data_IF_467272688053
#
_entry.id   IF_467272688053
#
_cell.length_a   1.000
_cell.length_b   1.000
_cell.length_c   1.000
_cell.angle_alpha   90.00
_cell.angle_beta   90.00
_cell.angle_gamma   90.00
#
_symmetry.space_group_name_H-M   'P 1'
#
loop_
_entity.id
_entity.type
_entity.pdbx_description
1 polymer ?
#
# COMPACT_ATOMS: atom_id res chain seq x y z
N UNK A 1 -23.77 -23.23 -7.24
CA UNK A 1 -23.08 -24.34 -6.34
C UNK A 1 -22.67 -23.91 -5.28
N UNK A 2 -23.03 -24.67 -3.93
CA UNK A 2 -22.33 -23.87 -2.64
C UNK A 2 -20.81 -24.16 -2.94
N UNK A 3 -19.56 -23.79 -2.59
CA UNK A 3 -18.95 -24.33 -2.40
C UNK A 3 -18.30 -24.98 -1.33
N UNK A 4 -18.11 -25.93 -1.15
CA UNK A 4 -17.62 -26.91 0.13
C UNK A 4 -16.65 -26.70 0.56
N UNK A 5 -16.55 -25.99 1.75
CA UNK A 5 -14.99 -25.26 2.27
C UNK A 5 -14.74 -26.38 3.41
N UNK A 6 -13.81 -26.71 3.27
CA UNK A 6 -12.17 -27.68 3.89
C UNK A 6 -12.86 -27.13 5.62
N UNK A 7 -12.61 -28.42 6.50
CA UNK A 7 -12.15 -27.97 8.07
C UNK A 7 -11.39 -26.64 8.15
N UNK A 8 -10.10 -26.92 7.71
CA UNK A 8 -9.06 -25.88 7.29
C UNK A 8 -9.04 -24.46 7.16
N UNK A 9 -10.32 -24.05 5.85
CA UNK A 9 -10.64 -23.51 4.89
C UNK A 9 -11.67 -22.27 6.84
N UNK A 10 -12.77 -23.16 7.24
CA UNK A 10 -13.69 -22.97 8.28
C UNK A 10 -12.64 -22.46 9.66
N UNK A 11 -11.74 -23.23 9.76
CA UNK A 11 -11.15 -22.96 11.19
C UNK A 11 -10.10 -21.49 10.83
N UNK A 12 -9.63 -21.37 9.86
CA UNK A 12 -8.88 -20.06 8.74
C UNK A 12 -9.57 -18.81 9.04
N UNK A 13 -11.43 -19.03 8.61
CA UNK A 13 -11.90 -17.85 8.52
C UNK A 13 -12.01 -17.42 10.13
N UNK A 14 -11.85 -18.29 10.81
CA UNK A 14 -12.27 -17.96 12.49
C UNK A 14 -10.93 -16.91 13.07
N UNK A 15 -10.34 -17.20 13.01
CA UNK A 15 -8.61 -16.27 12.80
C UNK A 15 -9.24 -14.79 12.76
N UNK A 16 -8.86 -14.16 14.04
CA UNK A 16 -9.31 -12.97 14.14
C UNK A 16 -7.71 -12.08 14.33
N UNK A 17 -6.97 -11.20 13.61
CA UNK A 17 -5.56 -10.56 14.44
C UNK A 17 -5.98 -9.96 15.19
N UNK A 18 -4.40 -10.30 16.36
CA UNK A 18 -4.82 -8.96 17.59
C UNK A 18 -4.05 -8.15 16.68
N UNK A 19 -4.42 -6.65 16.99
CA UNK A 19 -3.54 -5.58 16.46
C UNK A 19 -2.89 -5.38 17.67
N UNK A 20 -1.70 -4.60 17.51
CA UNK A 20 -0.87 -3.69 18.39
C UNK A 20 -1.76 -2.56 18.95
N UNK A 21 -1.37 -2.25 20.61
CA UNK A 21 -2.09 -1.73 21.04
C UNK A 21 -2.66 -0.12 20.62
N UNK A 22 -1.42 0.18 19.65
CA UNK A 22 -1.93 1.84 19.42
C UNK A 22 -3.09 1.65 18.13
N UNK A 23 -2.94 0.89 17.51
CA UNK A 23 -4.00 0.69 16.28
C UNK A 23 -5.42 -0.13 17.28
N UNK A 24 -6.04 -0.31 17.97
CA UNK A 24 -6.81 -0.49 18.61
C UNK A 24 -8.23 0.37 18.77
N UNK A 25 -7.93 1.30 19.19
CA UNK A 25 -8.95 2.50 18.94
C UNK A 25 -9.03 2.98 17.08
N UNK A 26 -8.46 2.35 16.01
CA UNK A 26 -8.92 2.06 14.76
C UNK A 26 -7.95 4.18 14.30
N UNK A 27 -8.37 3.64 12.84
CA UNK A 27 -7.43 4.99 12.34
C UNK A 27 -7.95 6.38 12.89
N UNK A 28 -8.83 6.93 13.60
CA UNK A 28 -9.01 7.78 14.18
C UNK A 28 -8.33 8.10 15.48
N UNK A 29 -8.03 7.23 16.26
CA UNK A 29 -7.32 7.08 17.57
C UNK A 29 -5.88 7.16 17.64
N UNK A 30 -5.69 7.61 15.97
CA UNK A 30 -4.34 7.47 16.40
C UNK A 30 -3.17 8.60 15.55
N UNK A 31 -2.04 9.03 15.57
CA UNK A 31 -1.75 10.27 15.17
C UNK A 31 -0.22 10.06 15.16
N UNK A 32 0.51 10.31 14.32
CA UNK A 32 2.18 10.53 13.75
C UNK A 32 2.59 11.09 14.35
N UNK A 33 3.63 10.71 14.99
CA UNK A 33 4.74 11.87 15.34
C UNK A 33 6.13 11.52 14.62
N UNK A 34 6.54 12.64 14.11
CA UNK A 34 7.70 12.43 13.24
C UNK A 34 8.76 12.54 14.54
N UNK A 35 9.87 11.84 13.71
CA UNK A 35 10.91 11.12 14.65
C UNK A 35 11.88 12.21 13.94
N UNK A 36 13.43 11.65 14.15
CA UNK A 36 14.31 12.11 13.40
C UNK A 36 14.47 12.14 11.66
N UNK A 37 15.29 12.47 11.17
CA UNK A 37 15.29 12.35 9.27
C UNK A 37 15.90 10.83 9.60
N UNK A 38 15.63 10.43 8.51
CA UNK A 38 16.23 9.05 8.07
C UNK A 38 17.03 8.80 7.49
N UNK A 39 18.27 7.85 7.18
CA UNK A 39 19.27 7.87 6.98
C UNK A 39 19.81 6.37 6.36
N UNK A 40 20.31 6.39 4.21
CA UNK A 40 20.63 5.39 4.26
C UNK A 40 22.01 4.97 4.93
N UNK A 41 22.17 3.52 4.93
CA UNK A 41 23.21 2.83 5.30
C UNK A 41 24.63 3.12 4.96
N UNK A 42 24.05 3.26 3.54
CA UNK A 42 25.30 3.43 2.41
C UNK A 42 24.79 4.42 1.25
N UNK A 43 25.88 4.83 0.48
CA UNK A 43 25.46 6.27 -0.38
C UNK A 43 24.88 6.93 -0.51
N UNK A 44 24.63 7.83 0.83
CA UNK A 44 24.12 8.95 1.41
C UNK A 44 24.12 10.21 0.40
N UNK A 45 25.30 10.24 -0.33
CA UNK A 45 25.17 11.61 -1.29
C UNK A 45 24.65 11.01 -2.80
N UNK A 46 24.87 9.85 -2.77
CA UNK A 46 24.10 9.76 -3.95
C UNK A 46 22.56 9.73 -4.35
N UNK A 47 22.26 8.96 -3.27
CA UNK A 47 20.90 8.78 -2.66
C UNK A 47 19.95 9.90 -2.86
N UNK A 48 20.96 11.14 -1.70
CA UNK A 48 20.52 12.26 -1.71
C UNK A 48 20.35 12.72 -3.00
N UNK A 49 21.17 12.85 -4.17
CA UNK A 49 21.30 13.88 -5.63
C UNK A 49 20.27 12.92 -6.13
N UNK A 50 19.97 11.44 -6.33
CA UNK A 50 18.86 10.80 -6.59
C UNK A 50 16.92 10.62 -6.58
N UNK A 51 16.98 11.42 -4.98
CA UNK A 51 15.81 11.50 -4.58
C UNK A 51 15.62 13.06 -3.09
N UNK A 52 16.01 14.34 -4.30
CA UNK A 52 16.13 15.40 -3.44
C UNK A 52 14.62 15.62 -2.54
N UNK A 53 13.80 14.84 -3.37
CA UNK A 53 12.49 15.34 -2.28
C UNK A 53 11.94 14.41 -1.44
N UNK A 54 12.78 13.08 -1.27
CA UNK A 54 12.05 12.10 -0.71
C UNK A 54 13.12 11.44 0.49
N UNK A 55 14.37 11.90 0.17
CA UNK A 55 15.92 11.26 0.49
C UNK A 55 15.60 11.92 2.01
N UNK A 56 15.89 11.24 3.64
CA UNK A 56 15.79 12.17 4.68
C UNK A 56 14.19 12.36 5.28
N UNK A 57 13.37 11.90 4.49
CA UNK A 57 11.93 11.86 5.43
C UNK A 57 12.39 11.64 6.85
N UNK A 58 11.41 12.11 7.85
CA UNK A 58 11.38 11.72 9.10
C UNK A 58 11.00 10.35 9.87
N UNK A 59 11.21 9.34 10.47
CA UNK A 59 10.60 8.24 10.86
C UNK A 59 9.20 9.06 11.12
N UNK A 60 8.06 8.24 11.13
CA UNK A 60 6.80 7.94 11.34
C UNK A 60 6.44 7.63 12.62
N UNK A 61 6.35 7.73 13.92
CA UNK A 61 6.03 7.10 14.53
C UNK A 61 4.72 6.76 15.09
N UNK A 62 3.68 5.65 15.06
CA UNK A 62 2.31 6.13 15.17
C UNK A 62 1.76 6.02 17.10
N UNK A 63 1.35 7.03 17.54
CA UNK A 63 1.01 7.15 18.56
C UNK A 63 -0.70 7.20 19.03
N UNK A 64 -0.61 6.52 20.43
CA UNK A 64 -2.54 6.96 20.82
C UNK A 64 -2.62 8.80 20.54
N UNK A 65 -4.11 8.78 20.04
CA UNK A 65 -4.50 10.26 20.00
C UNK A 65 -5.67 10.52 18.82
N UNK A 66 -6.30 11.56 19.37
CA UNK A 66 -7.42 12.21 18.45
C UNK A 66 -7.02 12.60 17.33
N UNK A 67 -7.19 12.04 15.90
CA UNK A 67 -6.57 12.34 14.26
C UNK A 67 -8.02 12.95 14.24
N UNK A 68 -8.40 14.20 14.39
CA UNK A 68 -9.56 14.98 13.67
C UNK A 68 -9.53 15.12 11.95
N UNK A 69 -8.74 14.75 11.37
CA UNK A 69 -8.42 14.33 9.86
C UNK A 69 -9.02 13.84 9.09
N UNK A 70 -8.83 12.10 10.32
CA UNK A 70 -9.57 10.92 9.67
C UNK A 70 -10.81 11.14 9.42
N UNK A 71 -11.44 10.37 8.84
CA UNK A 71 -12.53 10.26 7.99
C UNK A 71 -13.57 11.50 7.69
N UNK A 72 -13.00 13.00 7.55
CA UNK A 72 -13.85 13.92 7.52
C UNK A 72 -13.96 13.97 5.79
N UNK A 73 -13.15 13.39 5.17
CA UNK A 73 -12.96 13.24 3.39
C UNK A 73 -13.08 11.97 2.90
N UNK A 74 -13.81 11.51 2.27
CA UNK A 74 -13.72 9.99 1.39
C UNK A 74 -12.07 10.19 1.04
N UNK A 75 -11.64 8.70 1.25
CA UNK A 75 -10.48 8.90 0.80
C UNK A 75 -9.83 7.16 -0.02
N UNK A 76 -9.07 7.47 -1.22
CA UNK A 76 -9.05 6.33 -2.01
C UNK A 76 -7.28 6.11 -2.03
N UNK A 77 -7.64 4.83 -1.53
CA UNK A 77 -6.37 3.89 -1.77
C UNK A 77 -5.83 3.13 -2.91
N UNK A 78 -4.95 3.08 -3.83
CA UNK A 78 -4.30 2.20 -4.67
C UNK A 78 -3.78 1.47 -3.85
N UNK A 79 -3.39 0.32 -3.94
CA UNK A 79 -2.51 -1.08 -3.73
C UNK A 79 -2.46 -1.80 -4.92
N UNK A 80 -1.14 -2.54 -4.92
CA UNK A 80 -0.35 -3.59 -6.39
C UNK A 80 0.53 -4.05 -5.46
N UNK A 81 0.75 -5.09 -5.82
CA UNK A 81 1.18 -6.44 -5.37
C UNK A 81 2.28 -6.47 -6.33
N UNK A 82 3.78 -6.01 -6.22
CA UNK A 82 5.12 -6.07 -7.38
C UNK A 82 6.18 -7.08 -7.11
N UNK A 83 6.90 -7.84 -7.64
CA UNK A 83 7.27 -8.88 -8.07
C UNK A 83 6.46 -10.27 -7.33
N UNK A 84 7.72 -10.97 -7.19
CA UNK A 84 7.27 -12.69 -6.55
C UNK A 84 6.09 -12.83 -5.68
N UNK A 85 5.37 -13.82 -5.73
CA UNK A 85 4.60 -13.88 -4.81
C UNK A 85 5.08 -14.29 -3.07
N UNK A 86 4.97 -13.89 -1.92
CA UNK A 86 5.04 -14.62 -0.82
C UNK A 86 4.08 -14.61 0.09
N UNK A 87 3.54 -15.05 1.21
CA UNK A 87 2.67 -15.05 2.19
C UNK A 87 2.89 -13.87 3.02
N UNK A 88 1.25 -13.35 2.88
CA UNK A 88 0.63 -12.11 3.59
C UNK A 88 -0.08 -11.43 2.74
N UNK A 89 0.31 -11.22 1.25
CA UNK A 89 -0.13 -10.25 0.18
C UNK A 89 -1.65 -9.59 0.55
N UNK A 90 -2.78 -11.26 1.23
CA UNK A 90 -4.18 -10.78 0.96
C UNK A 90 -4.60 -10.14 2.57
N UNK A 91 -3.73 -10.35 3.11
CA UNK A 91 -3.75 -9.77 4.58
C UNK A 91 -3.14 -8.69 5.00
N UNK A 92 -2.29 -8.33 4.20
CA UNK A 92 -2.18 -6.20 4.14
C UNK A 92 -3.17 -5.64 3.87
N UNK A 93 -3.91 -6.09 2.47
CA UNK A 93 -5.44 -6.18 1.72
C UNK A 93 -6.18 -5.79 2.66
N UNK A 94 -6.18 -6.71 3.82
CA UNK A 94 -7.50 -6.98 4.21
C UNK A 94 -7.55 -6.19 5.38
N UNK A 95 -6.25 -5.56 6.13
CA UNK A 95 -6.04 -5.19 7.02
C UNK A 95 -6.28 -3.53 6.70
N UNK A 96 -5.97 -3.11 5.37
CA UNK A 96 -5.82 -1.65 4.90
C UNK A 96 -7.64 -1.52 4.09
N UNK A 97 -8.06 -2.24 3.93
CA UNK A 97 -9.75 -2.41 3.70
C UNK A 97 -10.18 -2.34 4.97
N UNK A 98 -9.99 -3.11 6.06
CA UNK A 98 -11.08 -2.95 7.28
C UNK A 98 -10.50 -1.66 8.03
N UNK A 99 -9.17 -1.06 7.94
CA UNK A 99 -8.82 0.63 8.44
C UNK A 99 -9.61 1.09 8.01
N UNK A 100 -9.74 1.26 6.13
CA UNK A 100 -10.15 2.23 5.55
C UNK A 100 -11.48 2.44 6.07
N UNK A 101 -12.20 1.57 5.65
CA UNK A 101 -13.78 1.16 5.93
C UNK A 101 -14.38 1.82 7.68
N UNK A 102 -12.85 1.16 8.15
CA UNK A 102 -13.39 1.91 9.97
C UNK A 102 -13.32 3.41 9.97
N UNK A 103 -12.78 4.14 9.02
CA UNK A 103 -12.46 5.48 9.17
C UNK A 103 -13.21 6.22 8.67
N UNK A 104 -13.90 5.93 7.18
CA UNK A 104 -14.78 6.16 6.84
C UNK A 104 -15.98 5.36 5.79
N UNK A 105 -16.93 4.68 5.84
CA UNK A 105 -17.37 3.94 4.98
C UNK A 105 -17.65 3.91 3.25
N UNK A 106 -16.91 5.31 3.18
CA UNK A 106 -16.98 5.20 1.62
C UNK A 106 -15.90 5.85 1.41
N UNK A 107 -14.82 5.23 2.03
CA UNK A 107 -13.34 5.25 1.38
C UNK A 107 -13.15 4.12 0.92
N UNK A 108 -12.11 3.92 -0.61
CA UNK A 108 -12.21 2.83 -1.26
C UNK A 108 -10.62 2.46 -1.23
N UNK A 109 -10.93 1.69 -1.58
CA UNK A 109 -9.47 0.51 -1.71
C UNK A 109 -9.39 0.05 -2.96
N UNK A 110 -8.08 0.51 -4.65
CA UNK A 110 -8.63 0.66 -5.65
C UNK A 110 -7.22 -0.55 -5.65
N UNK A 111 -7.31 -1.94 -6.23
CA UNK A 111 -6.11 -3.03 -6.35
C UNK A 111 -6.11 -2.89 -7.83
N UNK A 112 -5.08 -2.23 -8.16
CA UNK A 112 -4.07 -2.75 -9.66
C UNK A 112 -4.01 -4.27 -10.10
N UNK A 113 -4.47 -4.93 -11.04
CA UNK A 113 -4.57 -6.14 -11.45
C UNK A 113 -3.00 -6.73 -12.02
N UNK A 114 -2.40 -7.21 -11.82
CA UNK A 114 -1.42 -8.19 -12.34
C UNK A 114 0.03 -7.40 -11.86
N UNK A 115 0.11 -7.00 -10.95
CA UNK A 115 1.48 -5.88 -10.52
C UNK A 115 1.03 -4.85 -11.28
N UNK A 116 2.58 -3.99 -11.15
CA UNK A 116 2.76 -2.56 -11.83
C UNK A 116 1.87 -2.48 -13.10
N UNK A 117 2.38 -3.36 -13.90
CA UNK A 117 1.67 -3.48 -15.03
C UNK A 117 0.22 -3.14 -15.08
N UNK A 118 -0.47 -3.15 -14.11
CA UNK A 118 -1.64 -2.55 -14.11
C UNK A 118 -1.77 -1.48 -14.18
N UNK A 119 -1.00 -0.71 -13.27
CA UNK A 119 -0.95 0.62 -13.28
C UNK A 119 -1.06 1.49 -14.66
N UNK A 120 0.15 1.04 -15.62
CA UNK A 120 0.69 1.57 -16.75
C UNK A 120 -0.97 0.90 -17.49
N UNK A 121 -1.31 0.06 -17.55
CA UNK A 121 -2.42 -0.71 -18.32
C UNK A 121 -3.88 0.28 -17.61
N UNK A 122 -4.25 0.72 -17.07
CA UNK A 122 -5.36 1.36 -16.26
C UNK A 122 -6.35 -0.30 -15.85
N UNK A 123 -5.18 -1.12 -15.39
CA UNK A 123 -6.28 -2.40 -14.89
C UNK A 123 -6.59 -2.55 -13.30
N UNK A 124 -7.30 -2.18 -12.85
CA UNK A 124 -8.00 -2.03 -11.79
C UNK A 124 -9.24 -2.64 -11.11
N UNK A 125 -9.61 -3.03 -10.17
CA UNK A 125 -10.57 -3.22 -9.64
C UNK A 125 -10.97 -2.65 -7.96
N UNK A 126 -12.10 -1.95 -7.60
CA UNK A 126 -12.62 -1.65 -6.81
C UNK A 126 -12.66 -2.96 -5.84
N UNK A 127 -11.81 -3.03 -4.58
CA UNK A 127 -11.99 -4.26 -3.47
C UNK A 127 -13.05 -3.77 -2.56
N UNK A 128 -14.06 -4.78 -2.39
CA UNK A 128 -15.39 -4.72 -2.27
C UNK A 128 -15.55 -5.64 -0.62
N UNK A 129 -16.22 -5.47 0.05
CA UNK A 129 -16.14 -6.64 1.05
C UNK A 129 -15.90 -8.03 0.93
N UNK A 130 -17.11 -8.07 -0.40
CA UNK A 130 -17.21 -9.48 -0.56
C UNK A 130 -16.22 -10.30 -1.27
N UNK A 131 -15.57 -9.92 -1.73
CA UNK A 131 -13.97 -9.90 -2.69
C UNK A 131 -12.76 -10.38 -1.20
N UNK A 132 -13.00 -8.74 -0.24
CA UNK A 132 -12.22 -9.11 0.93
C UNK A 132 -12.30 -10.63 1.34
N UNK A 133 -13.51 -11.08 1.79
CA UNK A 133 -14.33 -11.90 2.50
C UNK A 133 -13.27 -13.47 1.87
N UNK A 134 -13.44 -13.23 0.85
CA UNK A 134 -13.28 -14.97 -0.21
C UNK A 134 -11.68 -15.03 0.18
N UNK A 135 -10.65 -14.07 0.31
CA UNK A 135 -9.30 -14.27 0.77
C UNK A 135 -9.15 -13.97 1.94
N UNK A 136 -10.00 -13.39 2.99
CA UNK A 136 -9.57 -13.16 4.25
C UNK A 136 -8.84 -14.34 5.08
N UNK A 137 -7.83 -14.56 5.55
CA UNK A 137 -6.95 -15.33 6.19
C UNK A 137 -6.16 -16.21 5.31
N UNK A 138 -6.46 -16.55 4.11
CA UNK A 138 -5.82 -16.87 3.14
C UNK A 138 -4.09 -16.91 3.06
N UNK A 139 -3.47 -15.71 2.96
CA UNK A 139 -2.30 -15.17 3.40
C UNK A 139 -1.55 -15.39 1.76
N UNK A 140 -2.14 -15.30 0.43
CA UNK A 140 -1.56 -15.63 -0.82
C UNK A 140 -1.47 -13.73 -1.34
N UNK A 141 -1.60 -13.75 -2.58
CA UNK A 141 -1.11 -12.97 -3.84
C UNK A 141 -2.16 -12.82 -4.97
N UNK A 142 -3.12 -13.53 -4.81
CA UNK A 142 -3.81 -13.94 -6.37
C UNK A 142 -5.25 -13.24 -6.55
N UNK A 143 -5.27 -12.59 -5.28
CA UNK A 143 -6.79 -11.34 -5.42
C UNK A 143 -6.48 -10.56 -6.68
N UNK A 144 -5.37 -9.52 -6.36
CA UNK A 144 -5.21 -8.92 -7.65
C UNK A 144 -4.01 -8.84 -8.71
N UNK A 145 -3.46 -10.24 -8.21
CA UNK A 145 -2.35 -10.88 -8.84
C UNK A 145 -0.78 -10.31 -8.69
N UNK A 146 0.68 -10.60 -8.98
CA UNK A 146 1.56 -10.07 -9.23
C UNK A 146 2.46 -9.76 -9.87
N UNK A 147 2.98 -8.56 -10.27
CA UNK A 147 3.49 -8.59 -11.82
C UNK A 147 5.07 -7.96 -11.84
N UNK A 148 6.01 -8.37 -12.46
CA UNK A 148 7.77 -7.84 -12.11
C UNK A 148 7.90 -6.78 -12.80
N UNK A 149 6.94 -5.89 -13.55
CA UNK A 149 7.35 -5.05 -14.38
C UNK A 149 7.81 -3.82 -13.49
N UNK A 150 8.59 -3.05 -13.66
CA UNK A 150 8.94 -1.53 -13.42
C UNK A 150 8.63 -0.73 -13.76
N UNK A 151 8.78 0.51 -13.15
CA UNK A 151 8.08 1.67 -13.76
C UNK A 151 8.80 2.85 -13.74
N UNK A 152 10.05 2.61 -14.88
CA UNK A 152 11.49 3.26 -14.33
C UNK A 152 11.39 4.55 -15.57
N UNK A 153 10.81 4.21 -16.77
CA UNK A 153 11.25 5.36 -18.24
C UNK A 153 10.30 6.22 -17.65
N UNK A 154 10.59 7.80 -18.36
CA UNK A 154 10.15 8.77 -18.57
C UNK A 154 8.20 8.69 -18.90
N UNK A 155 8.06 7.69 -19.72
CA UNK A 155 7.11 7.37 -20.49
C UNK A 155 6.24 6.61 -19.76
N UNK A 156 6.85 5.78 -19.22
CA UNK A 156 5.88 5.13 -17.56
C UNK A 156 5.76 5.49 -16.66
N UNK A 157 6.45 6.68 -16.26
CA UNK A 157 6.24 7.24 -15.18
C UNK A 157 4.57 8.39 -15.41
N UNK A 158 4.97 9.05 -16.60
CA UNK A 158 4.25 9.61 -17.28
C UNK A 158 2.75 9.29 -17.61
N UNK A 159 2.72 8.02 -17.87
CA UNK A 159 1.87 6.77 -17.50
C UNK A 159 1.00 6.36 -16.15
N UNK A 160 1.77 6.36 -15.52
CA UNK A 160 1.59 5.82 -13.98
C UNK A 160 1.22 7.38 -13.40
N UNK A 161 1.35 8.53 -13.73
CA UNK A 161 0.74 9.70 -13.04
C UNK A 161 -0.69 9.75 -14.04
N UNK A 162 -1.15 9.90 -15.34
CA UNK A 162 -1.99 9.98 -15.69
C UNK A 162 -2.94 8.54 -14.96
N UNK A 163 -2.82 7.53 -15.01
CA UNK A 163 -3.81 6.85 -14.22
C UNK A 163 -3.96 7.24 -12.95
N UNK A 164 -2.81 7.58 -12.19
CA UNK A 164 -2.89 7.99 -10.73
C UNK A 164 -3.87 8.88 -10.45
N UNK A 165 -3.79 9.89 -10.92
CA UNK A 165 -4.36 11.27 -10.87
C UNK A 165 -6.19 10.99 -11.93
N UNK A 166 -5.97 10.06 -12.25
CA UNK A 166 -7.45 10.04 -13.19
C UNK A 166 -8.15 11.29 -13.56
N UNK A 167 -8.27 11.87 -14.63
CA UNK A 167 -9.56 12.74 -15.24
C UNK A 167 -10.50 13.12 -14.68
N UNK A 168 -10.89 12.92 -13.66
CA UNK A 168 -11.77 13.45 -12.14
C UNK A 168 -11.58 13.36 -11.09
N UNK A 169 -11.86 14.80 -10.26
CA UNK A 169 -11.40 14.45 -8.67
C UNK A 169 -12.25 12.95 -8.13
N UNK A 170 -12.93 13.25 -8.37
CA UNK A 170 -13.98 11.81 -8.22
C UNK A 170 -13.18 10.45 -8.03
N UNK A 171 -12.08 10.41 -9.09
CA UNK A 171 -11.59 9.07 -9.20
C UNK A 171 -9.82 9.68 -9.03
N UNK A 172 -9.31 10.39 -8.55
CA UNK A 172 -7.70 10.16 -8.18
C UNK A 172 -8.16 9.60 -7.02
N UNK A 173 -6.50 9.16 -6.88
CA UNK A 173 -6.57 8.19 -5.34
C UNK A 173 -5.49 9.66 -4.87
N UNK A 174 -5.79 8.93 -3.34
CA UNK A 174 -4.84 10.12 -2.61
C UNK A 174 -3.85 9.29 -2.07
N UNK A 175 -3.56 7.97 -2.51
CA UNK A 175 -2.40 7.50 -1.46
C UNK A 175 -2.27 5.85 -2.85
N UNK A 176 -0.91 5.84 -2.49
CA UNK A 176 -0.72 4.25 -3.46
C UNK A 176 -0.06 3.09 -2.26
N UNK A 177 -0.45 2.17 -2.13
CA UNK A 177 0.60 1.20 -1.64
C UNK A 177 1.16 0.01 -2.57
N UNK A 178 2.41 0.33 -2.15
CA UNK A 178 3.69 -0.59 -3.60
C UNK A 178 3.71 -1.84 -2.43
N UNK A 179 3.30 -3.22 -2.57
CA UNK A 179 3.33 -4.02 -1.56
C UNK A 179 4.68 -5.28 -2.41
N UNK A 180 5.70 -5.20 -1.80
CA UNK A 180 7.08 -6.62 -2.59
C UNK A 180 7.97 -5.78 -2.08
N UNK A 181 9.49 -6.69 -2.84
CA UNK A 181 10.43 -7.16 -2.34
C UNK A 181 11.34 -5.81 -2.79
N UNK A 182 12.68 -5.62 -2.09
CA UNK A 182 13.68 -4.63 -2.55
C UNK A 182 13.19 -3.75 -3.33
N UNK A 183 13.71 -4.65 -5.24
CA UNK A 183 13.17 -3.99 -6.52
C UNK A 183 11.94 -3.01 -6.27
N UNK A 184 11.02 -3.72 -5.50
CA UNK A 184 9.08 -3.05 -5.84
C UNK A 184 9.61 -2.27 -4.71
N UNK A 185 10.05 -1.60 -3.56
CA UNK A 185 10.02 -0.59 -2.84
C UNK A 185 11.15 0.20 -3.65
N UNK A 186 12.35 -0.32 -4.33
CA UNK A 186 12.85 1.05 -5.25
C UNK A 186 12.22 1.78 -5.91
N UNK A 187 11.12 1.14 -6.63
CA UNK A 187 10.22 1.84 -7.74
C UNK A 187 9.19 2.58 -7.02
N UNK A 188 8.78 2.33 -5.98
CA UNK A 188 8.10 3.13 -5.02
C UNK A 188 8.50 4.01 -4.57
N UNK A 189 9.60 4.18 -4.27
CA UNK A 189 10.63 5.51 -4.15
C UNK A 189 10.97 5.88 -4.97
N UNK A 190 11.40 5.81 -6.10
CA UNK A 190 10.70 6.32 -7.39
C UNK A 190 9.67 7.14 -7.99
N UNK A 191 8.68 6.43 -7.90
CA UNK A 191 7.67 6.99 -7.98
C UNK A 191 6.73 8.17 -7.40
N UNK A 192 7.30 8.07 -5.42
CA UNK A 192 7.54 8.88 -4.67
C UNK A 192 7.83 10.21 -5.33
N UNK A 193 9.40 9.66 -5.47
CA UNK A 193 9.68 10.86 -5.96
C UNK A 193 9.58 12.15 -7.19
N UNK A 194 8.66 10.97 -7.92
CA UNK A 194 8.67 11.26 -9.13
C UNK A 194 7.23 12.66 -9.02
N UNK A 195 6.11 11.76 -8.21
CA UNK A 195 5.19 12.51 -7.64
C UNK A 195 5.69 14.00 -7.36
N UNK A 196 6.24 14.08 -6.50
CA UNK A 196 6.71 14.92 -5.79
C UNK A 196 7.33 16.10 -6.76
N UNK A 197 7.91 15.47 -7.59
CA UNK A 197 8.75 16.49 -8.67
C UNK A 197 7.37 17.20 -9.55
N UNK A 198 6.37 16.08 -9.97
CA UNK A 198 5.38 16.36 -11.11
C UNK A 198 4.48 17.35 -9.88
N UNK A 199 4.31 17.83 -8.56
CA UNK A 199 3.08 18.33 -7.92
C UNK A 199 2.46 17.27 -7.84
N UNK A 200 2.01 15.94 -8.05
CA UNK A 200 1.12 15.03 -7.82
C UNK A 200 0.68 14.71 -6.36
N UNK A 201 -0.44 14.86 -6.01
CA UNK A 201 -1.04 14.83 -4.19
C UNK A 201 -1.63 13.70 -3.51
N UNK A 202 -0.73 12.59 -4.22
CA UNK A 202 -0.74 11.29 -4.06
C UNK A 202 0.71 11.03 -2.96
N UNK A 203 0.57 10.12 -1.81
CA UNK A 203 1.20 9.52 -0.94
C UNK A 203 1.56 8.16 -1.07
N UNK A 204 2.83 7.93 -1.70
CA UNK A 204 3.51 6.39 -1.99
C UNK A 204 4.00 5.78 -0.70
N UNK A 205 3.45 4.32 -0.28
CA UNK A 205 3.99 4.07 0.80
C UNK A 205 4.91 2.43 0.12
N UNK A 206 6.18 1.98 0.12
CA UNK A 206 6.57 1.04 0.18
C UNK A 206 6.30 0.16 1.33
N UNK A 207 5.52 -1.55 1.29
CA UNK A 207 4.92 -2.51 2.13
C UNK A 207 6.41 -3.37 1.83
N UNK A 208 7.36 -3.49 2.52
CA UNK A 208 8.36 -4.72 2.28
C UNK A 208 7.86 -6.06 2.82
N UNK A 209 8.39 -6.78 1.79
CA UNK A 209 8.11 -8.20 1.50
C UNK A 209 9.45 -8.76 1.33
N UNK A 210 9.78 -10.05 2.64
CA UNK A 210 10.66 -11.11 2.50
C UNK A 210 9.93 -12.19 2.65
N UNK A 211 10.55 -12.87 2.34
CA UNK A 211 10.75 -15.16 2.79
C UNK A 211 11.52 -15.11 3.73
N UNK A 212 12.55 -14.48 3.15
CA UNK A 212 13.69 -15.38 4.10
C UNK A 212 13.31 -14.24 5.50
N UNK A 213 12.83 -13.57 5.88
CA UNK A 213 13.26 -12.46 7.09
C UNK A 213 14.64 -12.16 7.27
N UNK A 214 15.07 -11.33 5.88
CA UNK A 214 16.31 -10.68 6.04
C UNK A 214 16.15 -9.37 6.18
N UNK A 215 15.09 -8.41 6.55
CA UNK A 215 14.96 -7.19 6.32
C UNK A 215 15.63 -6.89 7.80
N UNK A 216 16.36 -5.88 7.80
CA UNK A 216 16.98 -4.93 8.72
C UNK A 216 16.04 -4.01 9.50
N UNK A 217 15.53 -4.28 10.91
CA UNK A 217 14.75 -3.22 11.71
C UNK A 217 15.46 -2.44 12.34
N UNK A 218 15.75 -1.37 12.33
CA UNK A 218 16.54 -0.27 13.18
C UNK A 218 15.87 0.09 14.53
#
# INVERSE_FOLDING_TARGET
MATIQSELQLERSKFKPVLPAVLRSGPSGVVPRLGKPTQSVSDQESLRAIFPKTYGLPLALLTKGRNPLVGKKPFRLGIVFSGGQAPGGHNVLAGLFDALKKANPKNKLIGFIGGPSGILENKQMEITAAVVENYRNTGGFDMIQSGRTKIETPEQLAIAKKTIEQTTEANRLDGLAVVGGDDSNTNAALLSEYFKNEGVKVSVIGVPKTIDGDLKNE
#
